data_IF_153271950015
#
_entry.id   IF_153271950015
#
_cell.length_a   1.000
_cell.length_b   1.000
_cell.length_c   1.000
_cell.angle_alpha   90.00
_cell.angle_beta   90.00
_cell.angle_gamma   90.00
#
_symmetry.space_group_name_H-M   'P 1'
#
loop_
_entity.id
_entity.type
_entity.pdbx_description
1 polymer ?
#
# COMPACT_ATOMS: atom_id res chain seq x y z
N UNK A 1 16.82 -19.45 11.93
CA UNK A 1 15.88 -17.96 11.73
C UNK A 1 16.38 -17.79 9.83
N UNK A 2 15.37 -17.26 9.62
CA UNK A 2 15.14 -17.01 7.83
C UNK A 2 15.07 -15.34 7.77
N UNK A 3 16.57 -14.76 7.13
CA UNK A 3 16.73 -13.39 6.76
C UNK A 3 15.45 -13.10 5.52
N UNK A 4 14.82 -12.05 6.15
CA UNK A 4 13.74 -11.34 5.96
C UNK A 4 14.39 -9.83 5.14
N UNK A 5 14.14 -8.72 4.15
CA UNK A 5 14.55 -8.35 3.45
C UNK A 5 13.42 -7.34 3.69
N UNK A 6 13.37 -6.20 4.01
CA UNK A 6 12.32 -5.20 4.52
C UNK A 6 12.63 -3.85 3.58
N UNK A 7 12.07 -3.62 2.53
CA UNK A 7 12.61 -2.25 1.76
C UNK A 7 11.67 -0.90 2.21
N UNK A 8 11.93 -0.29 2.35
CA UNK A 8 10.50 0.93 2.90
C UNK A 8 10.47 0.77 4.25
N UNK A 9 11.58 0.11 5.04
CA UNK A 9 10.73 0.09 6.24
C UNK A 9 10.43 1.04 7.31
N UNK A 10 10.30 1.90 6.97
CA UNK A 10 10.03 3.52 7.67
C UNK A 10 8.72 3.89 7.29
N UNK A 11 8.19 3.11 5.86
CA UNK A 11 7.13 3.82 5.13
C UNK A 11 6.31 2.93 6.03
N UNK A 12 4.77 3.20 5.73
CA UNK A 12 3.02 3.19 6.92
C UNK A 12 3.64 1.37 7.00
N UNK A 13 3.79 0.97 5.78
CA UNK A 13 3.45 -0.61 5.79
C UNK A 13 4.76 -1.09 6.68
N UNK A 14 5.69 -0.44 5.81
CA UNK A 14 6.86 -1.21 6.71
C UNK A 14 7.07 -0.94 8.22
N UNK A 15 6.97 -0.23 8.67
CA UNK A 15 6.51 -0.18 10.16
C UNK A 15 5.62 -1.32 10.86
N UNK A 16 4.82 -1.30 9.85
CA UNK A 16 3.48 -2.51 10.56
C UNK A 16 3.95 -3.65 10.26
N UNK A 17 4.78 -3.94 9.16
CA UNK A 17 5.61 -5.27 8.69
C UNK A 17 6.46 -6.10 9.72
N UNK A 18 7.42 -4.48 10.34
CA UNK A 18 8.37 -4.56 11.19
C UNK A 18 7.50 -4.97 12.53
N UNK A 19 6.24 -4.53 13.07
CA UNK A 19 5.84 -4.65 14.49
C UNK A 19 5.31 -6.26 14.35
N UNK A 20 4.51 -6.53 13.14
CA UNK A 20 4.03 -7.73 13.39
C UNK A 20 4.86 -9.16 12.96
N UNK A 21 5.59 -8.77 12.05
CA UNK A 21 6.85 -10.24 11.63
C UNK A 21 8.20 -10.06 13.08
N UNK A 22 7.97 -8.76 13.22
CA UNK A 22 9.48 -8.59 14.06
C UNK A 22 9.45 -9.45 15.61
N UNK A 23 8.07 -10.02 16.03
CA UNK A 23 7.55 -10.54 17.30
C UNK A 23 7.75 -12.09 16.86
N UNK A 24 8.14 -12.63 15.38
CA UNK A 24 8.22 -14.08 15.07
C UNK A 24 9.66 -14.43 15.23
N UNK A 25 9.44 -15.43 16.31
CA UNK A 25 11.30 -15.61 16.60
C UNK A 25 11.76 -16.82 15.53
N UNK A 26 11.29 -16.84 14.25
CA UNK A 26 11.77 -17.68 12.96
C UNK A 26 12.06 -16.71 12.02
N UNK A 27 11.61 -15.37 12.26
CA UNK A 27 12.16 -14.24 11.22
C UNK A 27 13.54 -13.56 11.86
N UNK A 28 14.33 -13.17 10.99
CA UNK A 28 15.18 -12.21 11.31
C UNK A 28 14.98 -11.09 10.37
N UNK A 29 14.64 -9.98 10.39
CA UNK A 29 14.49 -8.78 10.08
C UNK A 29 15.35 -7.89 9.17
N UNK A 30 15.95 -7.40 7.75
CA UNK A 30 17.05 -6.60 7.99
C UNK A 30 16.32 -5.49 6.95
N UNK A 31 16.08 -4.72 7.71
CA UNK A 31 15.57 -3.35 7.71
C UNK A 31 16.13 -2.12 6.75
N UNK A 32 15.45 -1.89 6.09
CA UNK A 32 15.89 -0.89 4.50
C UNK A 32 15.54 -0.15 3.81
N UNK A 33 16.21 1.41 4.09
CA UNK A 33 15.28 2.54 3.08
C UNK A 33 16.53 3.26 2.33
N UNK A 34 16.40 4.47 1.86
CA UNK A 34 16.80 5.32 1.65
C UNK A 34 17.43 6.42 2.27
N UNK A 35 16.60 6.38 3.97
CA UNK A 35 16.58 7.40 4.79
C UNK A 35 17.15 6.58 6.18
N UNK A 36 17.78 6.98 7.01
CA UNK A 36 18.30 6.10 8.01
C UNK A 36 17.83 6.88 9.56
N UNK A 37 16.59 7.81 8.80
CA UNK A 37 15.71 8.55 9.84
C UNK A 37 14.20 7.91 9.68
N UNK A 38 13.84 7.78 10.97
CA UNK A 38 12.07 7.29 11.10
C UNK A 38 12.14 6.43 12.36
N UNK A 39 10.67 6.04 12.28
CA UNK A 39 10.69 5.05 13.51
C UNK A 39 11.19 3.10 13.66
N UNK A 40 11.70 2.97 12.48
CA UNK A 40 12.39 1.67 12.25
C UNK A 40 13.71 1.63 12.15
N UNK A 41 14.80 0.57 13.17
CA UNK A 41 15.90 1.30 12.71
C UNK A 41 16.45 0.55 11.22
N UNK A 42 17.08 1.44 10.53
CA UNK A 42 17.51 0.84 9.34
C UNK A 42 18.71 0.34 9.48
N UNK A 43 18.97 -1.10 9.01
CA UNK A 43 20.67 -2.13 8.99
C UNK A 43 20.90 -1.69 7.54
N UNK A 44 20.74 -1.33 6.97
CA UNK A 44 21.49 -0.65 5.54
C UNK A 44 20.85 0.44 4.89
N UNK A 45 21.35 1.30 4.36
CA UNK A 45 20.61 2.47 3.35
C UNK A 45 20.80 1.36 1.85
N UNK A 46 19.80 1.23 1.03
CA UNK A 46 19.46 0.83 0.03
C UNK A 46 19.00 1.71 -1.16
N UNK A 47 19.59 2.01 -2.47
CA UNK A 47 18.35 2.67 -3.19
C UNK A 47 17.76 1.53 -4.29
N UNK A 48 16.79 0.91 -3.84
CA UNK A 48 16.34 -0.23 -5.26
C UNK A 48 16.26 0.01 -6.49
N UNK A 49 16.74 1.41 -6.79
CA UNK A 49 16.82 1.75 -8.23
C UNK A 49 18.19 1.55 -8.78
N UNK A 50 19.40 1.25 -7.78
CA UNK A 50 20.45 0.72 -8.11
C UNK A 50 20.17 -0.85 -8.09
N UNK A 51 20.67 -1.35 -9.02
CA UNK A 51 20.69 -2.97 -9.65
C UNK A 51 21.72 -3.47 -8.69
N UNK A 52 22.92 -3.29 -8.83
CA UNK A 52 24.44 -3.47 -8.49
C UNK A 52 24.62 -3.61 -6.92
N UNK A 53 23.82 -2.87 -6.21
CA UNK A 53 23.57 -2.15 -4.89
C UNK A 53 22.83 -3.91 -4.47
N UNK A 54 21.68 -3.59 -4.78
CA UNK A 54 20.32 -4.57 -5.10
C UNK A 54 21.30 -6.05 -4.94
N UNK A 55 21.60 -6.24 -5.95
CA UNK A 55 22.18 -7.32 -6.39
C UNK A 55 23.44 -7.87 -4.90
N UNK A 56 24.33 -7.25 -5.07
CA UNK A 56 25.40 -7.70 -4.28
C UNK A 56 25.03 -7.43 -2.44
N UNK A 57 24.08 -6.92 -2.17
CA UNK A 57 23.37 -6.76 -0.64
C UNK A 57 22.68 -8.03 -0.59
N UNK A 58 21.78 -8.57 -1.94
CA UNK A 58 20.72 -9.68 -1.40
C UNK A 58 21.63 -11.07 -1.31
N UNK A 59 22.72 -10.94 -1.99
CA UNK A 59 23.91 -12.28 -1.70
C UNK A 59 24.45 -11.73 -0.71
N UNK A 60 25.07 -11.05 0.01
CA UNK A 60 25.35 -10.60 1.30
C UNK A 60 24.59 -11.51 2.66
N UNK A 61 22.59 -10.63 2.05
CA UNK A 61 21.73 -11.43 2.85
C UNK A 61 21.21 -12.76 3.06
N UNK A 62 21.18 -13.10 1.61
CA UNK A 62 21.03 -15.04 1.50
C UNK A 62 19.29 -14.63 1.73
N UNK A 63 18.58 -14.21 1.62
CA UNK A 63 17.23 -13.57 2.11
C UNK A 63 16.33 -14.71 1.70
N UNK A 64 15.43 -15.30 2.65
CA UNK A 64 14.19 -16.34 2.83
C UNK A 64 12.68 -15.63 1.63
N UNK A 65 13.26 -14.17 2.27
CA UNK A 65 12.15 -13.45 1.42
C UNK A 65 12.36 -11.87 1.40
N UNK A 66 11.92 -11.02 0.00
CA UNK A 66 12.07 -9.92 -0.01
C UNK A 66 10.51 -9.25 0.66
N UNK A 67 10.53 -8.03 1.12
CA UNK A 67 9.04 -7.63 1.44
C UNK A 67 9.57 -5.87 0.86
N UNK A 68 8.89 -5.76 -0.60
CA UNK A 68 9.07 -4.73 -0.78
C UNK A 68 7.93 -3.57 -0.52
N UNK A 69 8.02 -2.65 0.16
CA UNK A 69 7.38 -1.56 0.67
C UNK A 69 8.21 -0.17 0.34
N UNK A 70 8.74 -0.10 -0.69
CA UNK A 70 9.47 1.15 -0.93
C UNK A 70 8.37 1.33 -2.46
N UNK A 71 7.94 2.70 -2.47
CA UNK A 71 7.67 2.84 -3.33
C UNK A 71 7.18 4.30 -3.68
N UNK A 72 7.07 5.06 -4.55
CA UNK A 72 7.09 6.25 -5.05
C UNK A 72 5.27 6.65 -4.67
N UNK A 73 4.81 7.43 -3.86
CA UNK A 73 2.92 7.45 -3.57
C UNK A 73 2.71 8.51 -3.03
N UNK A 74 3.10 9.75 -3.79
CA UNK A 74 2.66 10.86 -3.89
C UNK A 74 2.11 11.24 -5.54
N UNK A 75 0.87 10.49 -5.34
CA UNK A 75 -0.20 10.22 -6.98
C UNK A 75 0.05 11.62 -7.28
N UNK A 76 -0.23 12.75 -7.09
CA UNK A 76 -0.08 14.30 -7.77
C UNK A 76 1.04 14.75 -8.04
N UNK A 77 2.33 14.82 -7.53
CA UNK A 77 3.42 15.18 -7.66
C UNK A 77 3.81 13.98 -8.92
N UNK A 78 3.56 12.47 -8.92
CA UNK A 78 3.77 11.92 -10.17
C UNK A 78 3.60 12.17 -11.02
N UNK A 79 2.55 12.95 -11.35
CA UNK A 79 2.25 13.66 -13.26
C UNK A 79 3.39 14.43 -13.57
N UNK A 80 4.33 14.65 -12.73
CA UNK A 80 5.02 15.79 -13.03
C UNK A 80 6.66 15.10 -12.65
N UNK A 81 7.03 14.18 -12.42
CA UNK A 81 7.60 13.30 -11.81
C UNK A 81 8.00 11.93 -12.67
N UNK A 82 7.71 11.70 -13.91
CA UNK A 82 7.45 10.49 -14.49
C UNK A 82 8.68 9.58 -14.34
N UNK A 83 9.95 10.14 -15.24
CA UNK A 83 10.85 9.25 -14.58
C UNK A 83 11.08 8.91 -13.55
N UNK A 84 11.04 9.44 -12.63
CA UNK A 84 11.81 9.19 -10.93
C UNK A 84 10.66 7.86 -10.55
N UNK A 85 9.35 8.45 -10.91
CA UNK A 85 8.46 7.04 -10.75
C UNK A 85 8.34 6.25 -11.78
N UNK A 86 8.91 5.92 -12.40
CA UNK A 86 9.33 4.28 -13.46
C UNK A 86 10.66 4.12 -12.19
N UNK A 87 11.54 4.49 -12.55
CA UNK A 87 12.63 4.27 -11.67
C UNK A 87 12.17 3.64 -9.92
N UNK A 88 11.64 4.25 -9.26
CA UNK A 88 11.21 4.03 -7.85
C UNK A 88 10.25 2.79 -7.88
N UNK A 89 8.78 2.87 -9.12
CA UNK A 89 7.91 1.67 -9.00
C UNK A 89 7.95 1.31 -9.44
N UNK A 90 8.75 0.82 -11.06
CA UNK A 90 8.77 -0.67 -12.15
C UNK A 90 10.70 -0.86 -11.97
N UNK A 91 11.70 0.17 -12.22
CA UNK A 91 12.77 -0.68 -12.16
C UNK A 91 13.30 -1.11 -10.73
N UNK A 92 12.91 -0.23 -9.69
CA UNK A 92 13.12 -0.69 -8.18
C UNK A 92 12.24 -2.47 -8.06
N UNK A 93 11.14 -2.30 -8.39
CA UNK A 93 10.58 -3.90 -8.36
C UNK A 93 11.21 -5.06 -9.06
N UNK A 94 11.81 -4.31 -10.68
CA UNK A 94 12.53 -5.36 -10.97
C UNK A 94 14.44 -6.00 -10.86
N UNK A 95 14.33 -5.01 -10.30
CA UNK A 95 15.46 -5.15 -9.45
C UNK A 95 15.58 -5.89 -8.27
N UNK A 96 14.62 -5.70 -7.44
CA UNK A 96 14.09 -6.64 -6.32
C UNK A 96 13.76 -8.17 -6.97
N UNK A 97 13.04 -8.47 -7.98
CA UNK A 97 12.79 -9.88 -8.68
C UNK A 97 13.66 -10.43 -9.14
N UNK A 98 14.97 -9.90 -9.96
CA UNK A 98 16.10 -10.16 -10.64
C UNK A 98 16.86 -10.60 -9.20
N UNK A 99 16.75 -10.17 -7.90
CA UNK A 99 17.46 -10.34 -6.93
C UNK A 99 17.21 -11.78 -6.26
N UNK A 100 16.18 -11.56 -5.83
CA UNK A 100 14.97 -12.76 -5.62
C UNK A 100 15.02 -13.86 -6.07
N UNK A 101 15.50 -13.92 -7.24
CA UNK A 101 15.52 -15.41 -8.30
C UNK A 101 16.72 -15.60 -8.09
N UNK A 102 17.63 -14.83 -7.70
CA UNK A 102 18.85 -15.48 -7.64
C UNK A 102 19.40 -15.90 -6.29
N UNK A 103 18.49 -15.82 -5.10
CA UNK A 103 18.73 -16.07 -3.76
C UNK A 103 17.74 -17.16 -4.04
N UNK A 104 16.74 -17.50 -4.66
CA UNK A 104 15.67 -18.45 -4.29
C UNK A 104 14.97 -17.74 -3.09
N UNK A 105 14.79 -16.57 -3.48
CA UNK A 105 14.49 -15.88 -2.20
C UNK A 105 12.77 -15.63 -2.70
N UNK A 106 11.22 -15.42 -1.70
CA UNK A 106 9.82 -14.83 -1.72
C UNK A 106 10.03 -13.57 -2.38
N UNK A 107 9.47 -13.28 -3.55
CA UNK A 107 9.61 -11.71 -3.00
C UNK A 107 8.02 -10.94 -2.94
N UNK A 108 7.68 -10.32 -1.98
CA UNK A 108 6.13 -10.05 -1.72
C UNK A 108 6.48 -8.38 -2.38
N UNK A 109 5.29 -8.10 -3.30
CA UNK A 109 5.53 -6.89 -3.90
C UNK A 109 3.82 -5.70 -3.31
N UNK A 110 4.14 -5.05 -3.57
CA UNK A 110 3.04 -3.85 -3.13
C UNK A 110 2.75 -3.63 -4.18
N UNK A 111 1.35 -3.46 -4.64
CA UNK A 111 0.39 -2.46 -5.81
C UNK A 111 -0.37 -1.97 -5.24
N UNK A 112 -1.42 -1.62 -6.32
CA UNK A 112 -2.42 -0.71 -6.14
C UNK A 112 -3.63 -0.49 -6.98
N UNK A 113 -4.72 0.12 -5.87
CA UNK A 113 -6.08 -0.10 -7.29
C UNK A 113 -5.90 0.77 -8.10
N UNK A 114 -5.22 1.79 -8.06
CA UNK A 114 -4.48 2.37 -9.63
C UNK A 114 -4.57 2.04 -10.52
N UNK A 115 -3.71 0.58 -10.51
CA UNK A 115 -3.94 -0.17 -12.07
C UNK A 115 -5.13 -0.21 -12.63
N UNK A 116 -6.11 -0.27 -12.28
CA UNK A 116 -7.71 -0.13 -13.20
C UNK A 116 -8.14 1.37 -13.05
N UNK A 117 -8.86 0.78 -14.55
CA UNK A 117 -9.58 2.32 -15.02
C UNK A 117 -10.43 3.22 -14.16
N UNK A 118 -10.43 3.00 -13.19
CA UNK A 118 -12.17 3.41 -12.09
C UNK A 118 -13.27 3.12 -12.82
N UNK A 119 -13.65 2.85 -13.83
CA UNK A 119 -15.13 2.84 -14.42
C UNK A 119 -16.28 1.57 -14.38
N UNK A 120 -15.42 0.82 -13.15
CA UNK A 120 -16.32 -0.42 -12.82
C UNK A 120 -17.55 -0.27 -12.20
N UNK A 121 -18.66 -1.25 -12.23
CA UNK A 121 -19.83 -0.99 -11.33
C UNK A 121 -19.89 -2.24 -10.27
N UNK A 122 -18.97 -3.19 -10.40
CA UNK A 122 -19.01 -4.33 -9.54
C UNK A 122 -17.52 -4.23 -8.90
N UNK A 123 -16.93 -4.65 -7.70
CA UNK A 123 -15.93 -5.18 -7.03
C UNK A 123 -15.24 -5.86 -8.17
N UNK A 124 -13.71 -5.33 -8.32
CA UNK A 124 -12.82 -5.88 -9.14
C UNK A 124 -12.15 -6.83 -8.65
N UNK A 125 -12.16 -8.45 -9.45
CA UNK A 125 -11.15 -9.13 -9.11
C UNK A 125 -9.53 -9.38 -9.78
N UNK A 126 -8.88 -10.33 -9.33
CA UNK A 126 -7.55 -10.06 -9.95
C UNK A 126 -7.25 -10.64 -11.53
N UNK A 127 -8.76 -11.16 -11.54
CA UNK A 127 -8.95 -11.56 -13.11
C UNK A 127 -8.92 -10.12 -13.85
N UNK A 128 -9.74 -9.25 -13.51
CA UNK A 128 -10.30 -7.95 -14.35
C UNK A 128 -9.13 -7.32 -14.91
N UNK A 129 -9.35 -6.77 -15.79
CA UNK A 129 -8.39 -6.26 -16.72
C UNK A 129 -8.18 -5.12 -16.27
N UNK A 130 -7.07 -4.31 -16.37
CA UNK A 130 -6.04 -3.13 -15.84
C UNK A 130 -5.86 -2.38 -17.59
N UNK A 131 -6.09 -0.80 -16.58
CA UNK A 131 -6.45 0.20 -17.70
C UNK A 131 -5.66 1.68 -17.08
N UNK A 132 -4.73 1.28 -16.31
CA UNK A 132 -4.19 3.06 -15.33
C UNK A 132 -4.50 4.01 -16.14
N UNK A 133 -5.36 4.94 -15.73
CA UNK A 133 -5.40 6.79 -15.65
C UNK A 133 -3.90 7.81 -16.01
N UNK A 134 -3.23 7.56 -14.39
CA UNK A 134 -2.07 8.22 -13.92
C UNK A 134 -1.23 7.95 -14.04
N UNK A 135 -0.27 8.80 -13.87
CA UNK A 135 1.53 7.91 -13.68
C UNK A 135 1.93 7.68 -12.82
N UNK A 136 1.06 7.35 -11.53
CA UNK A 136 1.35 6.43 -10.52
C UNK A 136 1.32 4.81 -10.89
N UNK A 137 -0.44 5.37 -11.22
CA UNK A 137 -1.27 3.63 -12.08
C UNK A 137 -0.24 2.70 -12.81
N UNK A 138 0.30 3.49 -13.89
CA UNK A 138 0.70 2.92 -14.76
C UNK A 138 2.35 2.69 -14.73
N UNK A 139 3.15 3.08 -13.82
CA UNK A 139 4.47 2.78 -13.37
C UNK A 139 4.27 1.67 -11.93
N UNK A 140 3.09 1.55 -11.33
CA UNK A 140 2.73 0.41 -10.16
C UNK A 140 2.75 -0.71 -11.08
N UNK A 141 1.63 -0.77 -12.28
CA UNK A 141 1.60 -1.66 -12.82
C UNK A 141 2.50 -2.20 -13.98
N UNK A 142 3.36 -1.01 -14.18
CA UNK A 142 4.82 -1.67 -15.10
C UNK A 142 5.41 -2.42 -13.88
N UNK A 143 5.79 -2.12 -12.59
CA UNK A 143 6.20 -2.79 -11.70
C UNK A 143 5.73 -4.56 -11.55
N UNK A 144 4.53 -4.59 -11.30
CA UNK A 144 3.92 -5.99 -11.55
C UNK A 144 4.15 -6.55 -12.80
N UNK A 145 4.54 -6.43 -13.70
CA UNK A 145 4.67 -6.61 -15.11
C UNK A 145 6.49 -7.47 -14.77
N UNK A 146 7.09 -6.40 -14.29
CA UNK A 146 8.29 -6.49 -14.23
C UNK A 146 8.78 -8.22 -13.11
N UNK A 147 8.15 -7.99 -12.38
CA UNK A 147 8.01 -8.62 -10.82
C UNK A 147 7.08 -9.80 -12.10
N UNK A 148 6.09 -10.42 -12.66
CA UNK A 148 5.55 -11.49 -12.88
C UNK A 148 7.08 -11.75 -14.16
N UNK A 149 7.65 -10.99 -14.47
CA UNK A 149 8.89 -11.47 -15.76
C UNK A 149 9.92 -12.06 -15.32
N UNK A 150 10.09 -11.59 -13.95
CA UNK A 150 11.68 -12.09 -13.55
C UNK A 150 11.69 -12.42 -11.83
N UNK A 151 10.81 -12.88 -11.24
CA UNK A 151 10.93 -13.26 -9.89
C UNK A 151 9.74 -14.97 -10.36
N UNK A 152 10.48 -16.19 -9.84
CA UNK A 152 9.88 -17.28 -9.71
C UNK A 152 9.35 -17.48 -8.70
N UNK A 153 9.30 -16.52 -7.55
CA UNK A 153 8.36 -16.76 -5.99
C UNK A 153 8.02 -15.20 -5.97
N UNK A 154 6.29 -14.81 -5.79
CA UNK A 154 6.35 -13.96 -5.90
C UNK A 154 4.81 -13.73 -5.37
N UNK A 155 4.14 -12.55 -4.27
CA UNK A 155 3.05 -12.35 -4.04
C UNK A 155 2.97 -11.16 -4.77
N UNK A 156 2.19 -10.78 -5.68
CA UNK A 156 2.00 -9.43 -5.94
C UNK A 156 0.46 -9.07 -4.59
N UNK A 157 0.49 -8.18 -3.92
CA UNK A 157 -0.42 -7.50 -3.34
C UNK A 157 -1.09 -6.31 -3.81
N UNK A 158 -2.33 -6.26 -4.60
CA UNK A 158 -2.50 -4.69 -5.21
C UNK A 158 -3.83 -4.21 -3.50
N UNK A 159 -3.53 -3.43 -3.22
CA UNK A 159 -4.24 -2.52 -1.99
C UNK A 159 -4.48 -0.99 -2.23
N UNK A 160 -5.85 -0.83 -1.48
CA UNK A 160 -6.28 0.57 -1.87
C UNK A 160 -6.32 1.35 -0.45
N UNK A 161 -6.27 2.45 -0.38
CA UNK A 161 -6.26 3.31 0.08
C UNK A 161 -5.42 3.57 1.94
N UNK A 162 -4.64 2.78 1.92
CA UNK A 162 -3.83 2.51 3.07
C UNK A 162 -3.37 3.56 3.99
N UNK A 163 -3.70 3.49 5.14
CA UNK A 163 -3.28 4.37 6.27
C UNK A 163 -2.82 3.29 7.15
N UNK A 164 -1.78 4.37 8.03
CA UNK A 164 -1.14 3.86 8.94
C UNK A 164 -0.47 4.56 10.09
N UNK A 165 0.87 4.24 10.49
CA UNK A 165 2.28 5.25 10.92
C UNK A 165 2.51 6.26 9.75
N UNK A 166 2.46 7.71 10.33
CA UNK A 166 3.01 8.58 9.50
C UNK A 166 2.01 9.25 8.49
N UNK A 167 2.18 9.97 7.54
CA UNK A 167 1.21 10.43 6.81
C UNK A 167 0.22 9.57 5.97
N UNK A 168 -1.02 10.05 6.11
CA UNK A 168 -2.50 9.08 5.65
C UNK A 168 -3.34 10.16 5.77
N UNK A 169 -4.12 9.61 4.93
CA UNK A 169 -5.62 10.40 4.52
C UNK A 169 -6.26 10.91 6.15
N UNK A 170 -6.44 9.55 6.79
CA UNK A 170 -7.16 9.80 8.26
C UNK A 170 -5.92 10.72 9.09
N UNK A 171 -5.11 10.85 9.06
CA UNK A 171 -4.31 12.02 9.97
C UNK A 171 -4.45 12.93 9.41
N UNK A 172 -4.62 12.98 8.34
CA UNK A 172 -4.71 14.55 7.66
C UNK A 172 -6.39 14.68 7.53
N UNK A 173 -7.21 14.36 7.62
CA UNK A 173 -8.56 14.51 8.36
C UNK A 173 -8.52 15.01 9.54
N UNK A 174 -7.76 14.53 10.74
CA UNK A 174 -8.19 14.71 12.44
C UNK A 174 -7.00 16.10 12.09
N UNK A 175 -5.48 16.61 10.97
CA UNK A 175 -5.30 17.71 11.41
C UNK A 175 -5.86 18.73 10.93
N UNK A 176 -6.68 18.60 9.81
CA UNK A 176 -7.57 19.78 9.41
C UNK A 176 -8.62 20.00 10.16
N UNK A 177 -9.27 19.01 10.79
CA UNK A 177 -10.28 19.52 11.77
C UNK A 177 -10.34 20.58 13.36
N UNK A 178 -8.59 20.46 12.83
CA UNK A 178 -7.91 21.62 14.57
C UNK A 178 -8.08 22.75 13.92
N UNK A 179 -8.51 23.21 12.80
CA UNK A 179 -8.11 24.54 12.16
C UNK A 179 -9.45 24.90 11.57
N UNK A 180 -10.35 24.01 10.96
CA UNK A 180 -11.16 24.33 10.31
C UNK A 180 -12.78 23.60 10.86
N UNK A 181 -13.63 24.24 10.09
CA UNK A 181 -14.99 24.09 10.89
C UNK A 181 -15.51 22.89 10.00
N UNK A 182 -15.24 23.00 8.35
CA UNK A 182 -15.93 22.49 7.28
C UNK A 182 -14.76 21.97 6.85
N UNK A 183 -14.98 20.74 6.36
CA UNK A 183 -13.65 20.36 5.30
C UNK A 183 -14.40 19.92 4.24
N UNK A 184 -13.99 20.28 2.43
CA UNK A 184 -14.96 19.57 1.30
C UNK A 184 -14.08 18.03 0.80
N UNK A 185 -15.10 17.51 0.84
CA UNK A 185 -14.33 16.21 0.42
C UNK A 185 -15.42 15.52 -1.16
N UNK A 186 -14.43 14.53 -1.80
CA UNK A 186 -15.47 13.71 -2.55
C UNK A 186 -15.96 12.50 -1.97
N UNK A 187 -17.37 12.60 -2.83
CA UNK A 187 -18.42 11.57 -2.79
C UNK A 187 -18.54 10.86 -3.78
N UNK A 188 -18.38 10.81 -4.89
CA UNK A 188 -18.60 9.89 -6.49
C UNK A 188 -16.97 8.79 -6.41
N UNK A 189 -16.33 8.73 -4.98
CA UNK A 189 -15.23 7.91 -5.38
C UNK A 189 -15.24 6.95 -4.45
N UNK A 190 -15.19 5.65 -4.71
CA UNK A 190 -15.65 4.34 -4.41
C UNK A 190 -14.44 3.34 -3.97
N UNK A 191 -14.24 3.12 -2.51
CA UNK A 191 -12.67 2.21 -2.52
C UNK A 191 -13.03 1.67 -0.98
N UNK A 192 -12.16 0.86 -0.76
CA UNK A 192 -11.85 0.34 0.67
C UNK A 192 -10.99 0.67 1.58
N UNK A 193 -11.17 1.24 2.70
CA UNK A 193 -9.82 1.74 3.59
C UNK A 193 -9.10 0.72 3.96
N UNK A 194 -7.99 0.82 3.89
CA UNK A 194 -7.28 -0.92 4.08
C UNK A 194 -6.47 -0.04 5.61
N UNK A 195 -5.87 -0.85 6.99
CA UNK A 195 -5.12 -0.51 7.60
C UNK A 195 -3.72 -1.40 7.61
N UNK A 196 -2.57 -0.57 7.52
CA UNK A 196 -1.21 -1.26 7.16
C UNK A 196 -1.39 -2.58 8.34
N UNK A 197 -1.90 -2.52 9.26
CA UNK A 197 -2.31 -3.60 9.95
C UNK A 197 -2.61 -5.00 9.58
N UNK A 198 -3.85 -4.84 8.63
CA UNK A 198 -4.29 -5.94 8.04
C UNK A 198 -4.21 -6.15 7.16
N UNK A 199 -3.16 -5.39 6.01
CA UNK A 199 -2.31 -5.52 5.03
C UNK A 199 -1.02 -6.67 5.67
N UNK A 200 -0.41 -6.11 7.01
CA UNK A 200 0.63 -6.78 7.02
C UNK A 200 0.15 -8.28 8.19
N UNK A 201 -0.78 -8.53 8.23
CA UNK A 201 -1.39 -9.69 8.90
C UNK A 201 -1.34 -10.96 7.27
N UNK A 202 -2.30 -9.87 6.50
CA UNK A 202 -2.05 -10.84 4.92
C UNK A 202 -0.74 -11.26 4.77
N UNK A 203 0.09 -10.55 4.64
CA UNK A 203 1.59 -10.71 4.04
C UNK A 203 2.10 -11.63 5.06
N UNK A 204 1.79 -11.76 6.42
CA UNK A 204 2.43 -12.75 7.28
C UNK A 204 1.99 -14.04 7.19
N UNK A 205 0.53 -14.10 6.64
CA UNK A 205 -0.15 -15.17 6.15
C UNK A 205 0.32 -16.15 4.94
N UNK A 206 0.61 -15.15 3.49
CA UNK A 206 1.37 -15.59 2.40
C UNK A 206 2.62 -16.21 2.55
N UNK A 207 3.01 -15.80 3.53
CA UNK A 207 5.12 -15.44 3.78
C UNK A 207 5.29 -16.67 3.86
N UNK A 208 4.95 -17.75 4.63
CA UNK A 208 4.81 -19.27 4.67
C UNK A 208 4.02 -20.10 3.56
N UNK A 209 3.44 -19.99 2.72
CA UNK A 209 3.23 -20.78 1.23
C UNK A 209 3.70 -20.78 0.43
N UNK A 210 3.66 -21.55 -0.63
CA UNK A 210 3.30 -21.70 -1.81
C UNK A 210 2.87 -20.88 -3.00
N UNK A 211 1.45 -20.42 -2.65
CA UNK A 211 0.62 -20.06 -3.15
C UNK A 211 1.08 -18.63 -3.99
N UNK A 212 1.66 -18.66 -4.97
CA UNK A 212 2.14 -17.69 -5.50
C UNK A 212 1.39 -17.30 -6.41
N UNK A 213 1.34 -15.78 -6.60
CA UNK A 213 0.63 -15.33 -7.81
C UNK A 213 0.24 -13.60 -7.79
N UNK A 214 -0.71 -12.99 -7.77
CA UNK A 214 -1.45 -12.07 -7.60
C UNK A 214 -2.30 -12.03 -6.92
N UNK A 215 -2.81 -10.93 -5.81
CA UNK A 215 -3.90 -10.76 -4.85
C UNK A 215 -4.56 -9.54 -4.71
N UNK A 216 -5.47 -9.08 -4.79
CA UNK A 216 -6.03 -7.95 -4.07
C UNK A 216 -6.17 -8.31 -2.35
N UNK A 217 -5.54 -7.21 -1.59
CA UNK A 217 -5.53 -6.89 -0.14
C UNK A 217 -6.01 -6.13 0.29
N UNK A 218 -7.56 -5.83 0.48
CA UNK A 218 -7.91 -4.83 1.41
C UNK A 218 -8.93 -5.14 2.29
N UNK A 219 -8.98 -4.13 3.60
CA UNK A 219 -10.67 -4.89 4.07
C UNK A 219 -11.51 -4.24 3.74
N UNK A 220 -12.81 -5.53 4.20
CA UNK A 220 -13.93 -5.83 3.81
C UNK A 220 -14.81 -4.58 3.72
N UNK A 221 -15.92 -4.99 3.05
CA UNK A 221 -16.27 -3.73 2.89
C UNK A 221 -16.16 -2.13 1.80
N UNK A 222 -16.71 -1.36 1.69
CA UNK A 222 -16.37 0.01 1.26
C UNK A 222 -17.10 0.87 1.52
N UNK A 223 -16.67 2.10 1.37
CA UNK A 223 -16.91 3.21 1.05
C UNK A 223 -16.75 4.58 0.12
N UNK A 224 -17.24 6.06 0.10
CA UNK A 224 -16.80 6.69 -0.47
C UNK A 224 -15.89 7.80 0.67
N UNK A 225 -14.72 8.76 0.00
CA UNK A 225 -13.92 9.45 0.82
C UNK A 225 -14.31 10.49 1.80
N UNK A 226 -16.09 11.14 1.19
CA UNK A 226 -16.95 12.02 2.21
C UNK A 226 -17.13 10.81 3.21
N UNK A 227 -17.58 10.29 3.14
CA UNK A 227 -18.19 8.65 4.29
C UNK A 227 -17.13 8.15 5.41
N UNK A 228 -15.91 8.29 4.57
CA UNK A 228 -14.62 8.01 5.22
C UNK A 228 -14.51 8.82 6.10
N UNK A 229 -14.33 10.63 5.70
CA UNK A 229 -13.98 11.09 6.36
C UNK A 229 -14.99 11.33 7.86
N UNK A 230 -16.82 11.11 7.46
CA UNK A 230 -17.60 11.41 8.63
C UNK A 230 -17.37 10.30 9.42
N UNK A 231 -16.84 9.14 8.82
CA UNK A 231 -16.77 8.02 10.16
C UNK A 231 -15.47 8.47 11.20
N UNK A 232 -14.26 8.98 10.30
CA UNK A 232 -13.14 9.27 11.16
C UNK A 232 -13.63 10.43 12.16
N UNK A 233 -14.30 11.23 11.72
CA UNK A 233 -15.08 12.55 12.39
C UNK A 233 -15.65 11.54 13.54
N UNK A 234 -16.52 10.95 13.47
CA UNK A 234 -17.45 10.29 14.44
C UNK A 234 -16.62 9.73 15.61
N UNK A 235 -15.50 8.85 14.97
CA UNK A 235 -14.71 8.09 16.18
C UNK A 235 -14.09 9.21 17.13
N UNK A 236 -13.17 10.42 16.41
CA UNK A 236 -13.15 11.29 16.88
C UNK A 236 -13.70 12.12 17.82
N UNK A 237 -14.82 12.05 17.96
CA UNK A 237 -15.58 12.83 18.66
C UNK A 237 -15.46 14.49 17.92
N UNK A 238 -15.33 14.73 17.08
CA UNK A 238 -14.77 15.83 15.74
C UNK A 238 -16.45 16.66 15.10
N UNK A 239 -16.54 17.67 15.63
CA UNK A 239 -17.71 18.59 15.01
C UNK A 239 -17.66 19.00 13.38
N UNK A 240 -16.50 19.13 12.95
CA UNK A 240 -16.48 19.68 11.50
C UNK A 240 -16.74 19.25 10.74
N UNK A 241 -17.93 20.08 9.73
CA UNK A 241 -18.58 19.56 8.69
C UNK A 241 -18.05 18.85 7.67
N UNK A 242 -18.25 17.79 7.09
CA UNK A 242 -17.82 17.31 5.87
C UNK A 242 -18.75 17.89 4.81
N UNK A 243 -17.91 18.63 3.85
CA UNK A 243 -19.04 19.21 2.43
C UNK A 243 -18.84 18.14 1.54
N UNK A 244 -19.59 17.86 1.30
CA UNK A 244 -19.56 16.36 0.11
C UNK A 244 -19.79 17.41 -1.37
N UNK A 245 -18.71 17.20 -2.60
CA UNK A 245 -18.31 17.22 -3.81
C UNK A 245 -18.05 15.96 -4.81
N UNK A 246 -18.77 16.73 -6.30
CA UNK A 246 -18.23 15.71 -6.86
C UNK A 246 -16.79 16.02 -7.33
N UNK A 247 -16.15 14.67 -7.74
CA UNK A 247 -14.55 14.48 -8.65
C UNK A 247 -14.48 15.85 -9.52
N UNK A 248 -15.51 16.17 -10.25
CA UNK A 248 -15.70 17.10 -11.42
C UNK A 248 -15.61 18.65 -10.24
N UNK A 249 -16.13 18.76 -9.42
CA UNK A 249 -15.80 19.81 -8.67
C UNK A 249 -14.56 20.42 -8.29
N UNK A 250 -14.29 19.05 -7.42
CA UNK A 250 -13.29 19.20 -6.86
C UNK A 250 -11.84 19.64 -7.79
N UNK A 251 -11.64 18.90 -8.84
CA UNK A 251 -10.99 19.18 -10.08
C UNK A 251 -11.09 20.62 -10.68
N UNK A 252 -12.13 21.31 -10.52
CA UNK A 252 -12.18 22.69 -10.87
C UNK A 252 -11.85 23.33 -10.52
N UNK A 253 -11.44 23.36 -9.11
CA UNK A 253 -11.29 24.36 -7.93
C UNK A 253 -9.70 23.45 -7.65
N UNK A 254 -9.50 22.27 -8.05
CA UNK A 254 -7.67 21.88 -7.91
C UNK A 254 -7.48 21.09 -8.80
N UNK A 255 -7.01 22.15 -10.27
CA UNK A 255 -6.98 21.58 -11.59
C UNK A 255 -5.49 20.41 -11.42
N UNK A 256 -4.00 20.82 -10.66
CA UNK A 256 -3.18 19.62 -10.68
C UNK A 256 -3.40 18.76 -9.84
N UNK A 257 -4.12 18.24 -9.76
CA UNK A 257 -4.73 16.81 -9.19
C UNK A 257 -4.74 15.77 -10.28
N UNK A 258 -3.95 14.52 -9.94
CA UNK A 258 -3.82 13.96 -10.42
C UNK A 258 -5.22 12.82 -10.41
N UNK A 259 -6.02 12.34 -11.99
CA UNK A 259 -7.22 11.64 -12.09
C UNK A 259 -6.89 10.03 -11.18
N UNK A 260 -8.12 10.37 -10.12
CA UNK A 260 -8.44 9.04 -9.54
C UNK A 260 -9.16 8.19 -10.08
N UNK A 261 -9.35 6.44 -9.62
CA UNK A 261 -10.67 5.89 -10.35
C UNK A 261 -11.77 6.13 -9.47
N UNK A 262 -12.95 6.03 -10.36
CA UNK A 262 -14.10 6.39 -9.32
C UNK A 262 -14.63 5.63 -8.52
N UNK A 263 -14.09 4.48 -8.98
CA UNK A 263 -14.86 3.20 -8.44
C UNK A 263 -12.86 2.11 -8.36
N UNK A 264 -12.75 1.82 -7.39
CA UNK A 264 -11.28 1.12 -7.49
C UNK A 264 -12.04 -0.03 -5.72
N UNK A 265 -12.95 -0.72 -5.64
CA UNK A 265 -13.56 -1.60 -4.61
C UNK A 265 -12.97 -2.81 -5.20
N UNK A 266 -11.78 -3.23 -4.09
CA UNK A 266 -11.45 -4.55 -4.56
C UNK A 266 -11.93 -6.02 -4.14
N UNK A 267 -12.38 -6.85 -4.86
CA UNK A 267 -12.79 -8.23 -4.42
C UNK A 267 -11.37 -8.92 -4.17
N UNK A 268 -11.23 -9.27 -2.52
CA UNK A 268 -9.97 -9.99 -2.09
C UNK A 268 -10.40 -11.30 -2.99
N UNK A 269 -10.22 -11.88 -3.87
CA UNK A 269 -11.06 -13.24 -4.64
C UNK A 269 -9.94 -14.46 -3.55
N UNK A 270 -8.94 -13.91 -4.68
CA UNK A 270 -7.76 -15.07 -4.46
C UNK A 270 -7.24 -15.38 -3.09
N UNK A 271 -7.33 -14.50 -2.40
CA UNK A 271 -7.26 -15.02 -0.96
C UNK A 271 -8.36 -15.81 -0.46
N UNK A 272 -9.36 -15.28 -0.72
CA UNK A 272 -10.38 -16.19 -0.85
C UNK A 272 -10.67 -17.46 -0.81
N UNK A 273 -9.62 -18.26 -2.18
CA UNK A 273 -9.67 -19.69 -2.50
C UNK A 273 -8.40 -20.04 -2.19
N UNK A 274 -7.41 -19.55 -1.64
CA UNK A 274 -6.19 -20.02 -1.64
C UNK A 274 -5.95 -20.05 -0.15
N UNK A 275 -6.28 -19.05 0.58
CA UNK A 275 -5.77 -19.13 1.49
C UNK A 275 -7.05 -19.08 3.25
N UNK A 276 -7.02 -19.30 4.35
CA UNK A 276 -8.06 -19.19 5.20
C UNK A 276 -7.82 -17.60 5.70
N UNK A 277 -7.08 -16.73 5.32
CA UNK A 277 -6.77 -15.20 6.08
C UNK A 277 -8.46 -14.88 5.54
N UNK A 278 -8.48 -13.94 6.69
CA UNK A 278 -9.65 -13.55 6.51
C UNK A 278 -9.33 -11.64 6.84
N UNK A 279 -9.70 -10.41 5.73
CA UNK A 279 -9.30 -9.06 6.35
C UNK A 279 -10.75 -9.05 7.18
N UNK A 280 -10.40 -7.32 8.15
CA UNK A 280 -11.37 -7.23 9.03
C UNK A 280 -12.05 -6.45 8.16
N UNK A 281 -13.61 -6.47 8.52
CA UNK A 281 -14.40 -5.06 8.15
C UNK A 281 -13.51 -3.78 8.19
N UNK A 282 -13.64 -2.54 7.41
CA UNK A 282 -12.68 -1.46 7.32
C UNK A 282 -13.61 -0.71 8.65
N UNK A 283 -14.58 -0.22 8.93
CA UNK A 283 -14.44 0.38 9.82
C UNK A 283 -14.33 -0.29 11.36
N UNK A 284 -14.36 -1.46 11.42
CA UNK A 284 -13.85 -2.30 12.73
C UNK A 284 -12.10 -1.97 12.63
N UNK A 285 -11.49 -1.86 11.19
CA UNK A 285 -10.15 -1.80 11.32
C UNK A 285 -9.59 -0.62 11.17
N UNK A 286 -10.63 0.66 10.81
CA UNK A 286 -10.28 2.16 11.58
C UNK A 286 -10.94 2.63 12.91
N UNK A 287 -11.65 1.51 13.39
CA UNK A 287 -11.71 1.78 14.92
C UNK A 287 -10.37 1.45 16.01
N UNK A 288 -10.12 0.06 15.46
CA UNK A 288 -9.12 -0.19 15.99
C UNK A 288 -7.74 0.89 15.84
N UNK A 289 -7.55 1.65 14.70
CA UNK A 289 -6.24 2.27 14.78
C UNK A 289 -7.07 3.82 15.22
N UNK A 290 -7.78 4.17 15.43
CA UNK A 290 -8.37 5.17 16.22
C UNK A 290 -8.29 4.88 17.96
N UNK A 291 -8.57 3.85 18.15
CA UNK A 291 -8.44 3.47 19.65
C UNK A 291 -6.75 3.70 19.86
N UNK A 292 -6.21 2.87 19.34
CA UNK A 292 -4.59 3.16 19.12
C UNK A 292 -3.45 4.44 19.24
N UNK A 293 -4.46 5.15 18.65
CA UNK A 293 -4.32 6.68 18.38
C UNK A 293 -4.58 7.70 19.31
N UNK A 294 -5.23 6.84 20.67
CA UNK A 294 -5.74 7.27 21.90
C UNK A 294 -7.52 8.24 21.79
N UNK A 295 -7.78 8.09 20.55
CA UNK A 295 -9.15 8.66 20.14
C UNK A 295 -10.34 7.10 20.76
N UNK A 296 -11.24 7.51 21.68
CA UNK A 296 -12.18 6.41 21.68
C UNK A 296 -13.75 7.07 21.25
N UNK A 297 -14.31 6.21 21.27
CA UNK A 297 -15.88 6.46 20.64
C UNK A 297 -16.38 6.70 22.11
#
# INVERSE_FOLDING_TARGET
MKNIIVTGCNGQLGIAVNKLLGENEEYHLVNTDVSDQGFVKVDRKLDITNVEEVLNFTKEVKPYAIINCAAYTAVDAAETHLDLNYRINAIGPRNLAIAATENQAKLVHISTDYVFPGTSEKPLTEFDPTGPKSVYGITKLAGENFVKDFARNYFIIRTAWLYGEGKNFVRTMLKVAETHDEVTVVDDQFGSPTSTKELAKAIAALLPTDNYGLFHGTCEGSTSWDEFTREIYRLAGIATRVKSVTTAEYQAANPQSAPRPHYSILDNYMFRLTTDHVYADWQAALDVYMTEMGYKA
#
